data_IF_801214053455
#
_entry.id   IF_801214053455
#
_cell.length_a   1.000
_cell.length_b   1.000
_cell.length_c   1.000
_cell.angle_alpha   90.00
_cell.angle_beta   90.00
_cell.angle_gamma   90.00
#
_symmetry.space_group_name_H-M   'P 1'
#
loop_
_entity.id
_entity.type
_entity.pdbx_description
1 polymer ?
#
# COMPACT_ATOMS: atom_id res chain seq x y z
N UNK A 1 14.94 -4.65 7.91
CA UNK A 1 14.18 -4.48 9.38
C UNK A 1 12.65 -4.71 8.98
N UNK A 2 12.53 -6.47 8.85
CA UNK A 2 11.90 -7.12 8.40
C UNK A 2 10.21 -6.62 8.19
N UNK A 3 9.58 -6.33 7.35
CA UNK A 3 8.04 -5.71 7.52
C UNK A 3 6.71 -7.05 7.76
N UNK A 4 6.19 -6.49 8.41
CA UNK A 4 5.00 -7.53 9.41
C UNK A 4 4.73 -7.87 8.37
N UNK A 5 4.13 -9.07 8.84
CA UNK A 5 3.38 -10.42 7.96
C UNK A 5 1.88 -9.13 6.49
N UNK A 6 1.17 -8.37 7.57
CA UNK A 6 0.15 -8.10 6.83
C UNK A 6 0.61 -6.47 5.91
N UNK A 7 2.07 -6.01 6.43
CA UNK A 7 3.23 -5.43 5.94
C UNK A 7 3.49 -5.65 4.56
N UNK A 8 4.15 -7.10 4.32
CA UNK A 8 4.55 -7.59 3.40
C UNK A 8 3.02 -7.77 2.37
N UNK A 9 1.97 -8.73 2.93
CA UNK A 9 0.72 -8.80 2.18
C UNK A 9 0.59 -7.17 1.34
N UNK A 10 0.55 -6.49 1.77
CA UNK A 10 -0.12 -5.79 1.22
C UNK A 10 0.65 -4.52 0.30
N UNK A 11 2.15 -4.53 0.53
CA UNK A 11 3.10 -4.61 -0.47
C UNK A 11 2.99 -5.16 -1.70
N UNK A 12 2.93 -6.49 -1.53
CA UNK A 12 3.21 -7.56 -2.64
C UNK A 12 2.01 -7.55 -3.52
N UNK A 13 0.64 -7.09 -2.85
CA UNK A 13 -0.72 -6.60 -3.33
C UNK A 13 -0.02 -5.43 -4.49
N UNK A 14 0.25 -4.38 -3.79
CA UNK A 14 0.51 -3.52 -4.42
C UNK A 14 1.62 -3.17 -5.65
N UNK A 15 2.54 -4.02 -5.53
CA UNK A 15 3.45 -4.50 -6.80
C UNK A 15 3.19 -5.32 -7.54
N UNK A 16 1.97 -6.24 -7.66
CA UNK A 16 1.61 -6.66 -8.25
C UNK A 16 0.41 -6.52 -9.35
N UNK A 17 -0.07 -4.98 -8.84
CA UNK A 17 -1.16 -4.71 -9.30
C UNK A 17 -0.37 -2.33 -9.92
N UNK A 18 0.84 -2.93 -10.28
CA UNK A 18 1.42 -1.35 -10.52
C UNK A 18 1.08 -1.05 -11.52
N UNK A 19 0.26 0.68 -11.88
CA UNK A 19 -0.24 0.77 -12.29
C UNK A 19 -1.74 0.88 -12.04
N UNK A 20 -2.44 0.42 -11.40
CA UNK A 20 -3.91 0.30 -10.99
C UNK A 20 -3.71 1.24 -9.53
N UNK A 21 -4.80 2.35 -9.89
CA UNK A 21 -5.63 3.45 -8.55
C UNK A 21 -5.90 2.06 -7.34
N UNK A 22 -5.50 2.07 -6.48
CA UNK A 22 -6.06 1.28 -5.17
C UNK A 22 -6.53 2.21 -3.90
N UNK A 23 -7.64 2.29 -3.38
CA UNK A 23 -7.97 3.09 -1.99
C UNK A 23 -7.49 1.84 -1.07
N UNK A 24 -7.17 2.44 0.19
CA UNK A 24 -7.30 1.58 1.40
C UNK A 24 -8.12 0.53 1.38
N UNK A 25 -9.38 0.87 1.23
CA UNK A 25 -11.08 0.06 1.22
C UNK A 25 -11.00 -1.02 0.46
N UNK A 26 -9.92 -0.69 -0.90
CA UNK A 26 -10.20 -2.06 -2.24
C UNK A 26 -8.92 -2.84 -1.34
N UNK A 27 -8.00 -2.49 -1.10
CA UNK A 27 -6.79 -3.18 -0.64
C UNK A 27 -7.06 -4.32 0.63
N UNK A 28 -8.32 -3.31 1.11
CA UNK A 28 -8.65 -4.28 2.53
C UNK A 28 -9.66 -5.30 2.01
N UNK A 29 -10.40 -5.13 0.79
CA UNK A 29 -11.48 -6.16 0.14
C UNK A 29 -10.59 -7.07 -0.47
N UNK A 30 -9.64 -7.10 -0.84
CA UNK A 30 -8.88 -7.76 -1.70
C UNK A 30 -8.08 -8.82 -0.74
N UNK A 31 -7.70 -8.27 0.32
CA UNK A 31 -6.34 -8.99 1.12
C UNK A 31 -7.36 -9.47 2.43
N UNK A 32 -8.06 -9.21 2.53
CA UNK A 32 -9.33 -9.33 3.71
C UNK A 32 -8.61 -8.73 4.95
N UNK A 33 -7.91 -7.80 4.68
CA UNK A 33 -7.38 -6.99 6.14
C UNK A 33 -8.59 -6.30 6.53
N UNK A 34 -8.34 -6.11 7.69
CA UNK A 34 -9.31 -4.82 8.44
C UNK A 34 -8.86 -3.49 7.50
N UNK A 35 -9.34 -2.77 6.80
CA UNK A 35 -8.97 -1.50 6.67
C UNK A 35 -8.11 -0.31 7.47
N UNK A 36 -8.72 -0.40 9.01
CA UNK A 36 -7.67 0.21 9.56
C UNK A 36 -6.42 -0.47 9.73
N UNK A 37 -6.00 -1.52 9.90
CA UNK A 37 -4.61 -2.49 9.90
C UNK A 37 -3.87 -1.83 8.29
N UNK A 38 -4.66 -1.66 7.25
CA UNK A 38 -4.64 -1.48 5.58
C UNK A 38 -3.80 -0.03 5.78
N UNK A 39 -4.53 1.20 6.38
CA UNK A 39 -4.15 2.52 6.40
C UNK A 39 -3.36 2.47 7.97
N UNK A 40 -2.91 1.74 8.62
CA UNK A 40 -1.97 1.80 9.60
C UNK A 40 -0.64 1.49 9.05
N UNK A 41 -0.36 -0.02 8.47
CA UNK A 41 0.72 -0.30 7.31
C UNK A 41 1.22 1.15 6.17
N UNK A 42 0.41 1.46 5.54
CA UNK A 42 0.42 2.59 4.61
C UNK A 42 0.94 3.55 5.34
N UNK A 43 0.91 3.86 6.10
CA UNK A 43 0.87 5.07 6.61
C UNK A 43 2.51 4.93 7.30
N UNK A 44 2.52 3.78 8.21
CA UNK A 44 4.31 4.28 8.90
C UNK A 44 4.82 3.16 8.18
N UNK A 45 4.52 2.09 7.21
CA UNK A 45 5.70 1.18 6.58
C UNK A 45 5.92 1.31 5.31
N UNK A 46 5.07 1.90 4.75
CA UNK A 46 5.09 2.73 2.97
C UNK A 46 5.39 3.93 3.11
N UNK A 47 4.38 5.03 3.86
CA UNK A 47 4.52 6.55 3.17
C UNK A 47 5.78 6.87 4.15
N UNK A 48 5.71 6.67 5.67
CA UNK A 48 6.62 7.79 6.30
C UNK A 48 8.27 7.04 5.56
N UNK A 49 8.77 6.00 5.13
CA UNK A 49 9.68 6.10 4.53
C UNK A 49 9.77 6.40 2.83
N UNK A 50 9.03 6.72 2.30
CA UNK A 50 8.64 7.51 1.06
C UNK A 50 8.54 6.48 0.03
N UNK A 51 8.37 5.38 0.34
CA UNK A 51 7.87 3.77 -0.61
C UNK A 51 6.58 3.84 -1.64
N UNK A 52 5.41 4.93 -0.81
CA UNK A 52 4.11 4.88 -1.01
C UNK A 52 3.62 6.87 -0.94
N UNK A 53 2.66 6.93 -1.70
CA UNK A 53 2.48 8.24 -1.70
C UNK A 53 0.54 7.87 -1.81
N UNK A 54 -0.05 8.97 -0.80
CA UNK A 54 -1.47 8.60 -0.78
C UNK A 54 -1.97 9.87 -1.79
N UNK A 55 -2.57 9.91 -3.23
CA UNK A 55 -3.09 10.75 -3.85
C UNK A 55 -4.62 11.18 -4.01
N UNK A 56 -4.90 12.46 -4.38
CA UNK A 56 -6.66 11.98 -4.65
C UNK A 56 -6.28 12.13 -6.78
N UNK A 57 -7.21 10.71 -7.13
CA UNK A 57 -7.19 10.90 -8.25
C UNK A 57 -9.16 11.33 -8.95
N UNK A 58 -9.16 11.01 -9.94
CA UNK A 58 -10.65 11.76 -10.29
C UNK A 58 -11.29 10.64 -10.59
N UNK A 59 -12.77 10.37 -10.23
CA UNK A 59 -13.51 9.10 -10.11
C UNK A 59 -13.05 8.24 -8.74
N UNK A 60 -12.33 8.85 -7.50
CA UNK A 60 -12.33 8.18 -6.21
C UNK A 60 -12.25 9.10 -5.16
N UNK A 61 -13.70 8.32 -4.19
CA UNK A 61 -14.01 8.88 -3.00
C UNK A 61 -12.71 9.22 -1.98
N UNK A 62 -11.70 8.60 -2.17
CA UNK A 62 -11.09 8.45 -1.07
C UNK A 62 -9.30 8.52 -1.77
N UNK A 63 -8.30 8.77 -0.97
CA UNK A 63 -7.01 9.11 -1.55
C UNK A 63 -6.59 7.48 -2.24
N UNK A 64 -6.29 7.49 -3.73
CA UNK A 64 -5.48 6.43 -3.99
C UNK A 64 -4.19 6.10 -3.47
N UNK A 65 -3.39 4.71 -3.58
CA UNK A 65 -1.99 4.54 -2.97
C UNK A 65 -1.78 3.87 -3.54
N UNK A 66 -0.19 4.76 -4.08
CA UNK A 66 0.57 4.52 -5.21
C UNK A 66 1.88 4.27 -4.64
N UNK A 67 2.87 3.26 -5.39
CA UNK A 67 4.25 3.56 -4.80
C UNK A 67 4.74 4.23 -5.57
N UNK A 68 6.23 4.88 -5.13
CA UNK A 68 7.22 5.48 -5.46
C UNK A 68 7.80 4.19 -6.09
N UNK A 69 8.95 4.82 -7.26
CA UNK A 69 9.66 4.11 -7.81
C UNK A 69 10.77 2.59 -6.34
N UNK A 70 10.98 3.25 -5.65
CA UNK A 70 11.51 2.54 -4.30
C UNK A 70 10.44 1.86 -3.80
N UNK A 71 8.96 2.13 -3.45
CA UNK A 71 8.42 0.79 -3.04
C UNK A 71 7.82 -0.22 -4.51
N UNK A 72 8.38 -0.20 -5.34
CA UNK A 72 8.40 -0.99 -7.08
C UNK A 72 9.58 -2.21 -6.58
N UNK A 73 10.66 -1.58 -5.93
CA UNK A 73 12.02 -2.27 -5.63
C UNK A 73 11.83 -3.01 -4.33
N UNK A 74 11.01 -2.43 -3.73
CA UNK A 74 11.21 -2.62 -1.54
C UNK A 74 10.95 -4.07 -1.95
N UNK A 75 11.75 -5.02 -1.57
CA UNK A 75 12.21 -6.18 -0.80
C UNK A 75 11.34 -6.32 0.45
N UNK A 76 10.37 -6.99 0.68
CA UNK A 76 9.46 -7.25 2.04
C UNK A 76 10.22 -8.08 3.08
N UNK A 77 11.30 -8.99 2.33
CA UNK A 77 12.12 -10.23 3.12
C UNK A 77 13.42 -9.60 3.72
N UNK A 78 13.67 -8.87 3.53
CA UNK A 78 14.90 -7.79 4.17
C UNK A 78 15.21 -6.79 4.78
#
# INVERSE_FOLDING_TARGET
MAMSANGQTILRFLQAHIGSDYTANMIAEATGLPVKTVNGVVTMSLQKPGYAVREEREGFDKKVIVLTESGKSLNPEE
#
